data_IF_380931097496
#
_entry.id   IF_380931097496
#
_cell.length_a   1.000
_cell.length_b   1.000
_cell.length_c   1.000
_cell.angle_alpha   90.00
_cell.angle_beta   90.00
_cell.angle_gamma   90.00
#
_symmetry.space_group_name_H-M   'P 1'
#
loop_
_entity.id
_entity.type
_entity.pdbx_description
1 polymer ?
#
# COMPACT_ATOMS: atom_id res chain seq x y z
N UNK A 1 18.19 23.48 -11.12
CA UNK A 1 18.22 22.13 -10.14
C UNK A 1 17.04 22.81 -9.19
N UNK A 2 16.63 23.81 -8.44
CA UNK A 2 15.80 24.66 -7.84
C UNK A 2 14.06 24.29 -8.84
N UNK A 3 14.48 24.66 -9.73
CA UNK A 3 13.19 24.64 -11.29
C UNK A 3 12.98 22.83 -11.29
N UNK A 4 13.84 22.09 -11.43
CA UNK A 4 13.46 20.83 -11.30
C UNK A 4 13.09 19.89 -10.52
N UNK A 5 13.38 20.17 -9.43
CA UNK A 5 12.78 20.06 -8.03
C UNK A 5 11.47 20.63 -7.94
N UNK A 6 11.27 21.91 -8.17
CA UNK A 6 9.47 22.24 -8.30
C UNK A 6 8.83 21.32 -8.65
N UNK A 7 9.23 21.75 -10.34
CA UNK A 7 8.62 20.75 -11.38
C UNK A 7 8.17 19.24 -10.73
N UNK A 8 9.22 18.65 -10.31
CA UNK A 8 9.17 17.55 -9.66
C UNK A 8 8.28 17.02 -8.66
N UNK A 9 7.96 18.28 -7.49
CA UNK A 9 6.82 18.72 -6.74
C UNK A 9 5.78 18.54 -7.02
N UNK A 10 5.29 18.99 -8.08
CA UNK A 10 4.46 19.75 -8.75
C UNK A 10 3.65 18.33 -9.33
N UNK A 11 4.72 17.80 -10.34
CA UNK A 11 3.81 16.48 -10.69
C UNK A 11 3.62 15.21 -9.75
N UNK A 12 4.83 15.22 -8.84
CA UNK A 12 3.94 14.48 -7.63
C UNK A 12 2.80 14.55 -7.10
N UNK A 13 2.41 16.05 -6.71
CA UNK A 13 1.25 16.41 -5.97
C UNK A 13 0.23 15.91 -7.59
N UNK A 14 0.34 16.28 -8.19
CA UNK A 14 -0.88 16.28 -9.60
C UNK A 14 -0.88 14.99 -9.55
N UNK A 15 0.45 13.66 -9.54
CA UNK A 15 0.18 12.43 -10.01
C UNK A 15 -0.72 12.02 -8.44
N UNK A 16 -0.29 12.22 -7.54
CA UNK A 16 -1.22 11.97 -5.61
C UNK A 16 -2.62 12.30 -5.69
N UNK A 17 -3.09 13.00 -6.24
CA UNK A 17 -4.57 13.91 -6.69
C UNK A 17 -4.80 13.34 -7.93
N UNK A 18 -4.60 12.73 -8.87
CA UNK A 18 -4.84 11.97 -10.27
C UNK A 18 -5.06 10.66 -9.14
N UNK A 19 -4.62 9.91 -8.67
CA UNK A 19 -4.67 8.61 -7.97
C UNK A 19 -5.82 8.79 -6.97
N UNK A 20 -5.64 9.43 -6.01
CA UNK A 20 -6.55 9.49 -4.89
C UNK A 20 -7.99 9.81 -5.41
N UNK A 21 -8.38 10.58 -6.59
CA UNK A 21 -9.56 10.58 -6.88
C UNK A 21 -9.98 9.41 -7.79
N UNK A 22 -9.10 8.91 -8.64
CA UNK A 22 -9.69 7.41 -9.04
C UNK A 22 -9.58 6.72 -8.01
N UNK A 23 -9.00 6.05 -7.14
CA UNK A 23 -8.79 5.49 -5.92
C UNK A 23 -10.58 5.90 -5.17
N UNK A 24 -10.55 6.56 -5.24
CA UNK A 24 -11.82 7.16 -4.12
C UNK A 24 -12.90 7.12 -5.38
N UNK A 25 -13.42 7.07 -6.24
CA UNK A 25 -14.26 6.37 -7.62
C UNK A 25 -14.32 5.29 -7.20
N UNK A 26 -13.76 4.52 -7.68
CA UNK A 26 -13.41 2.77 -8.06
C UNK A 26 -14.19 2.68 -6.60
N UNK A 27 -13.94 2.97 -5.23
CA UNK A 27 -14.66 2.66 -4.20
C UNK A 27 -15.90 2.98 -3.90
N UNK A 28 -16.04 4.24 -4.94
CA UNK A 28 -17.61 4.24 -4.85
C UNK A 28 -18.57 3.72 -5.52
N UNK A 29 -17.71 2.61 -6.79
CA UNK A 29 -18.21 2.31 -8.11
C UNK A 29 -19.87 0.88 -7.67
N UNK A 30 -19.34 0.51 -6.50
CA UNK A 30 -20.62 -0.92 -6.14
C UNK A 30 -21.34 0.02 -6.01
N UNK A 31 -22.85 -0.62 -5.99
CA UNK A 31 -23.72 -0.44 -5.28
C UNK A 31 -24.00 -0.13 -4.59
N UNK A 32 -24.35 1.42 -3.75
CA UNK A 32 -24.49 1.41 -2.27
C UNK A 32 -23.23 2.38 -1.70
N UNK A 33 -23.20 2.63 -0.28
CA UNK A 33 -22.27 3.28 0.46
C UNK A 33 -21.87 1.97 1.39
N UNK A 34 -20.51 2.56 1.67
CA UNK A 34 -20.22 1.35 2.90
C UNK A 34 -21.00 0.97 4.09
N UNK A 35 -21.83 2.21 4.48
CA UNK A 35 -22.69 2.03 5.44
C UNK A 35 -24.04 1.21 5.00
N UNK A 36 -24.08 1.16 3.49
CA UNK A 36 -25.24 0.38 3.25
C UNK A 36 -24.54 -1.73 3.26
N UNK A 37 -23.64 -1.86 3.21
CA UNK A 37 -22.50 -2.62 2.84
C UNK A 37 -22.79 -3.18 4.52
N UNK A 38 -22.01 -2.24 5.54
CA UNK A 38 -22.15 -2.45 6.70
C UNK A 38 -23.29 -3.25 7.14
N UNK A 39 -25.00 -2.73 7.22
CA UNK A 39 -25.96 -3.01 7.44
C UNK A 39 -26.36 -4.21 6.99
N UNK A 40 -26.28 -4.35 5.57
CA UNK A 40 -25.84 -5.74 5.37
C UNK A 40 -25.37 -7.22 5.79
N UNK A 41 -24.15 -6.44 6.36
CA UNK A 41 -23.42 -7.97 7.08
C UNK A 41 -23.67 -7.74 8.27
N UNK A 42 -24.18 -6.53 9.29
CA UNK A 42 -24.95 -6.94 10.49
C UNK A 42 -26.33 -8.01 10.48
N UNK A 43 -27.37 -7.28 9.46
CA UNK A 43 -28.37 -7.81 9.16
C UNK A 43 -27.82 -9.70 8.80
N UNK A 44 -27.17 -10.24 8.08
CA UNK A 44 -26.41 -11.20 7.81
C UNK A 44 -26.19 -11.75 9.26
N UNK A 45 -25.44 -11.54 9.88
CA UNK A 45 -24.89 -11.68 10.91
C UNK A 45 -26.50 -12.13 12.39
N UNK A 46 -27.19 -11.60 11.64
CA UNK A 46 -28.66 -11.55 12.77
C UNK A 46 -28.29 -10.24 13.43
N UNK A 47 -27.46 -9.53 13.69
CA UNK A 47 -27.42 -8.44 14.66
C UNK A 47 -28.27 -7.01 13.62
N UNK A 48 -29.02 -6.51 14.20
CA UNK A 48 -29.80 -4.90 14.34
C UNK A 48 -28.79 -3.94 13.67
N UNK A 49 -28.44 -2.92 12.93
CA UNK A 49 -28.00 -2.09 13.20
C UNK A 49 -28.71 -0.95 13.71
N UNK A 50 -28.02 -0.40 14.86
CA UNK A 50 -28.51 0.78 15.55
C UNK A 50 -28.74 1.82 14.73
N UNK A 51 -29.84 2.51 14.66
CA UNK A 51 -30.62 3.36 13.77
C UNK A 51 -29.56 4.96 14.25
N UNK A 52 -29.42 4.94 15.60
CA UNK A 52 -28.71 6.51 15.99
C UNK A 52 -27.51 6.25 14.99
N UNK A 53 -26.23 4.68 15.04
CA UNK A 53 -25.17 4.67 14.95
C UNK A 53 -24.65 4.98 13.38
N UNK A 54 -26.27 4.56 12.78
CA UNK A 54 -26.00 4.83 11.05
C UNK A 54 -26.20 6.08 10.98
N UNK A 55 -26.91 7.02 11.69
CA UNK A 55 -27.71 8.18 11.04
C UNK A 55 -25.91 8.88 11.51
N UNK A 56 -25.34 8.72 13.01
CA UNK A 56 -24.17 8.97 13.31
C UNK A 56 -22.97 9.08 11.64
N UNK A 57 -22.71 7.73 11.74
CA UNK A 57 -21.57 7.51 10.57
C UNK A 57 -22.23 8.32 9.44
N UNK A 58 -23.36 8.74 8.75
CA UNK A 58 -23.98 8.79 7.32
C UNK A 58 -23.40 10.31 7.69
N UNK A 59 -23.05 11.21 8.55
CA UNK A 59 -22.83 12.67 9.04
C UNK A 59 -22.05 12.78 8.70
N UNK A 60 -20.38 11.82 9.47
CA UNK A 60 -19.23 11.70 9.63
C UNK A 60 -18.84 11.48 8.43
N UNK A 61 -19.66 10.39 8.01
CA UNK A 61 -18.56 10.60 6.27
C UNK A 61 -19.05 11.63 4.99
N UNK A 62 -19.92 11.82 5.68
CA UNK A 62 -20.48 12.83 4.24
C UNK A 62 -20.95 12.60 3.02
N UNK A 63 -22.12 11.38 3.60
CA UNK A 63 -22.53 10.08 2.69
C UNK A 63 -23.62 11.33 2.17
N UNK A 64 -24.23 11.88 2.76
CA UNK A 64 -25.42 12.96 2.34
C UNK A 64 -25.14 13.99 1.57
N UNK A 65 -23.22 14.04 1.21
CA UNK A 65 -23.08 14.97 0.10
C UNK A 65 -23.14 14.46 -1.47
N UNK A 66 -22.49 15.07 -2.41
CA UNK A 66 -22.36 14.70 -3.69
C UNK A 66 -20.86 14.19 -3.76
N UNK A 67 -20.29 13.05 -4.37
CA UNK A 67 -19.21 12.18 -4.09
C UNK A 67 -18.14 13.46 -4.49
N UNK A 68 -18.15 14.23 -5.38
CA UNK A 68 -16.53 15.51 -5.19
C UNK A 68 -17.38 16.57 -4.16
N UNK A 69 -17.63 16.72 -3.12
CA UNK A 69 -17.70 17.21 -2.08
C UNK A 69 -17.29 16.55 -0.69
N UNK A 70 -17.56 14.95 -1.12
CA UNK A 70 -17.04 14.07 -0.21
C UNK A 70 -15.50 13.77 -0.64
N UNK A 71 -15.05 13.91 -1.29
CA UNK A 71 -13.60 13.71 -2.10
C UNK A 71 -12.64 15.41 -1.56
N UNK A 72 -13.39 16.54 -1.46
CA UNK A 72 -12.94 17.74 -1.06
C UNK A 72 -12.78 17.61 0.50
N UNK A 73 -13.91 16.98 1.43
CA UNK A 73 -13.90 17.47 2.44
C UNK A 73 -12.98 16.01 3.24
N UNK A 74 -12.89 14.86 2.44
CA UNK A 74 -11.50 13.91 2.92
C UNK A 74 -10.29 14.26 2.72
N UNK A 75 -9.71 14.73 1.16
CA UNK A 75 -8.70 15.40 1.10
C UNK A 75 -8.32 16.90 2.01
N UNK A 76 -9.41 18.01 2.27
CA UNK A 76 -9.06 19.06 3.17
C UNK A 76 -8.89 18.15 4.62
N UNK A 77 -9.21 17.16 5.44
CA UNK A 77 -8.74 16.51 6.57
C UNK A 77 -7.63 16.07 6.58
N UNK A 78 -7.43 15.37 5.20
CA UNK A 78 -5.78 15.16 5.13
C UNK A 78 -5.15 16.10 5.35
N UNK A 79 -5.01 17.05 4.78
CA UNK A 79 -3.95 17.70 4.64
C UNK A 79 -3.70 18.78 5.67
N UNK A 80 -4.87 18.33 7.08
CA UNK A 80 -4.92 18.96 8.46
C UNK A 80 -4.58 17.52 9.21
N UNK A 81 -4.16 16.91 8.80
CA UNK A 81 -4.02 15.35 9.76
C UNK A 81 -4.67 14.50 9.89
N UNK A 82 -5.93 14.99 9.56
CA UNK A 82 -7.43 13.98 9.86
C UNK A 82 -7.69 13.01 8.88
N UNK A 83 -7.05 11.93 9.24
CA UNK A 83 -7.38 10.70 8.13
C UNK A 83 -8.73 10.14 8.21
N UNK A 84 -9.20 10.63 8.72
CA UNK A 84 -10.42 9.98 9.73
C UNK A 84 -10.71 8.99 10.40
N UNK A 85 -12.15 8.55 10.64
CA UNK A 85 -12.06 6.76 11.28
C UNK A 85 -12.38 5.64 10.36
N UNK A 86 -11.71 4.57 11.22
CA UNK A 86 -12.12 3.45 10.47
C UNK A 86 -13.31 2.86 11.26
N UNK A 87 -14.23 2.26 9.86
CA UNK A 87 -15.88 1.90 10.70
C UNK A 87 -15.51 0.86 11.15
N UNK A 88 -14.72 -0.32 10.28
CA UNK A 88 -14.24 -1.64 10.75
C UNK A 88 -13.53 -1.63 12.21
N UNK A 89 -12.68 -1.12 12.80
CA UNK A 89 -11.78 -1.14 13.64
C UNK A 89 -12.61 0.23 15.02
N UNK A 90 -13.18 0.66 14.07
CA UNK A 90 -13.93 2.08 14.99
C UNK A 90 -13.07 2.80 15.94
N UNK A 91 -11.89 3.04 15.18
CA UNK A 91 -10.35 3.57 15.56
C UNK A 91 -10.42 4.50 14.59
N UNK A 92 -9.45 5.94 14.52
CA UNK A 92 -8.91 6.61 13.95
C UNK A 92 -7.69 5.90 12.83
N UNK A 93 -8.25 6.64 11.60
CA UNK A 93 -7.13 5.56 10.52
C UNK A 93 -5.93 5.47 11.05
N UNK A 94 -5.75 7.24 11.33
CA UNK A 94 -3.98 7.03 11.27
C UNK A 94 -3.20 6.13 12.71
N UNK A 95 -4.15 5.18 13.77
CA UNK A 95 -3.87 4.47 15.02
C UNK A 95 -4.09 2.82 14.35
N UNK A 96 -4.92 2.66 13.15
CA UNK A 96 -4.77 1.15 12.57
C UNK A 96 -3.59 1.26 11.43
N UNK A 97 -3.56 2.52 10.87
CA UNK A 97 -2.29 2.18 9.76
C UNK A 97 -1.14 2.72 10.00
N UNK A 98 -0.62 3.62 10.87
CA UNK A 98 0.67 4.33 11.81
C UNK A 98 1.36 3.05 11.72
N UNK A 99 1.62 1.88 12.38
CA UNK A 99 2.57 0.61 13.06
C UNK A 99 2.81 -0.08 12.01
N UNK A 100 1.88 0.03 10.72
CA UNK A 100 1.72 -1.07 8.96
C UNK A 100 2.83 -0.07 8.56
N UNK A 101 2.58 1.60 8.48
CA UNK A 101 3.31 2.27 7.74
C UNK A 101 4.87 2.50 8.32
N UNK A 102 4.87 2.45 9.26
CA UNK A 102 6.35 2.19 9.81
C UNK A 102 7.15 1.27 9.65
N UNK A 103 6.47 0.23 9.95
CA UNK A 103 7.02 -1.37 9.18
C UNK A 103 7.14 -1.57 7.88
N UNK A 104 6.30 -0.78 7.09
CA UNK A 104 6.54 -0.68 5.43
C UNK A 104 7.50 -0.18 5.27
N UNK A 105 8.11 0.74 6.12
CA UNK A 105 9.32 1.63 5.81
C UNK A 105 10.66 0.81 6.28
N UNK A 106 10.35 0.67 6.81
CA UNK A 106 11.94 -0.41 7.52
C UNK A 106 12.18 -1.59 6.71
N UNK A 107 11.02 -2.39 6.55
CA UNK A 107 11.07 -3.10 5.35
C UNK A 107 11.70 -3.30 4.10
N UNK A 108 11.02 -1.88 3.67
CA UNK A 108 11.71 -1.42 2.45
C UNK A 108 12.99 -0.70 2.26
N UNK A 109 13.16 -0.29 3.43
CA UNK A 109 14.03 0.40 3.18
C UNK A 109 15.66 -0.64 3.85
N UNK A 110 15.12 -1.61 4.30
CA UNK A 110 15.48 -2.97 4.58
C UNK A 110 16.12 -3.71 3.09
N UNK A 111 15.15 -3.90 2.27
CA UNK A 111 15.09 -4.36 0.69
C UNK A 111 15.89 -3.89 0.28
N UNK A 112 16.17 -2.40 0.33
CA UNK A 112 17.13 -1.73 -0.61
C UNK A 112 18.48 -1.65 -0.26
N UNK A 113 18.80 -1.80 0.91
CA UNK A 113 19.77 -1.94 1.36
C UNK A 113 20.61 -3.19 1.03
N UNK A 114 19.47 -4.06 1.33
CA UNK A 114 19.99 -5.30 0.55
C UNK A 114 20.30 -5.49 -0.91
N UNK A 115 19.36 -5.28 -1.64
CA UNK A 115 19.80 -5.01 -2.80
C UNK A 115 20.94 -4.47 -3.34
N UNK A 116 21.28 -3.24 -2.98
CA UNK A 116 22.65 -2.46 -3.08
C UNK A 116 23.60 -3.00 -2.38
N UNK A 117 23.10 -3.69 -1.45
CA UNK A 117 24.67 -4.62 -0.74
C UNK A 117 25.03 -5.88 -1.89
N UNK A 118 24.35 -6.32 -1.81
CA UNK A 118 24.36 -7.60 -3.32
C UNK A 118 24.58 -7.20 -4.36
N UNK A 119 23.22 -6.45 -4.88
CA UNK A 119 23.26 -6.26 -6.56
C UNK A 119 24.71 -5.71 -6.89
N UNK A 120 25.04 -4.51 -5.71
CA UNK A 120 26.02 -3.62 -6.52
C UNK A 120 27.55 -4.02 -7.09
N UNK A 121 27.91 -5.31 -5.75
CA UNK A 121 29.02 -6.14 -5.83
C UNK A 121 28.90 -7.09 -7.05
N UNK A 122 27.98 -7.85 -7.14
CA UNK A 122 27.86 -8.50 -8.10
C UNK A 122 28.09 -7.79 -9.79
N UNK A 123 27.64 -7.07 -10.03
CA UNK A 123 27.13 -6.21 -10.48
C UNK A 123 28.65 -5.53 -11.52
N UNK A 124 29.26 -5.37 -9.92
CA UNK A 124 30.73 -4.67 -10.71
C UNK A 124 31.68 -5.54 -10.98
N UNK A 125 31.73 -6.75 -10.11
CA UNK A 125 32.54 -7.95 -10.46
C UNK A 125 31.87 -8.34 -11.79
N UNK A 126 31.11 -9.22 -11.98
CA UNK A 126 30.65 -9.19 -13.51
C UNK A 126 30.90 -8.07 -14.45
N UNK A 127 30.94 -7.10 -15.02
CA UNK A 127 31.46 -6.00 -15.39
C UNK A 127 33.27 -6.06 -15.63
N UNK A 128 33.48 -6.40 -14.60
CA UNK A 128 35.06 -5.95 -14.66
C UNK A 128 35.46 -7.53 -15.07
N UNK A 129 34.98 -8.81 -15.08
CA UNK A 129 35.47 -10.45 -15.53
C UNK A 129 34.28 -10.99 -16.32
N UNK A 130 34.33 -10.24 -17.34
CA UNK A 130 33.47 -10.36 -18.59
C UNK A 130 33.59 -11.75 -19.41
N UNK A 131 32.54 -12.95 -18.95
CA UNK A 131 32.78 -14.27 -19.56
C UNK A 131 33.87 -14.99 -18.84
N UNK A 132 33.90 -14.84 -17.90
CA UNK A 132 34.37 -15.90 -16.63
C UNK A 132 33.68 -16.97 -16.03
N UNK A 133 33.65 -17.32 -15.62
CA UNK A 133 32.68 -18.80 -14.33
C UNK A 133 32.20 -18.56 -13.90
N UNK A 134 32.98 -16.92 -12.88
CA UNK A 134 32.16 -16.54 -12.00
C UNK A 134 31.11 -15.43 -12.29
N UNK A 135 31.41 -14.63 -13.84
CA UNK A 135 30.21 -14.04 -14.04
C UNK A 135 29.11 -14.62 -14.84
N UNK A 136 29.55 -15.89 -15.33
CA UNK A 136 28.33 -17.05 -15.84
C UNK A 136 27.37 -17.66 -14.72
N UNK A 137 28.17 -17.88 -13.40
CA UNK A 137 27.45 -18.39 -12.30
C UNK A 137 26.46 -17.12 -11.95
N UNK A 138 27.36 -16.32 -11.91
CA UNK A 138 26.14 -15.04 -11.38
C UNK A 138 25.10 -14.62 -12.02
N UNK A 139 25.33 -14.82 -13.02
CA UNK A 139 24.35 -14.02 -14.43
C UNK A 139 23.23 -15.37 -14.24
N UNK A 140 23.37 -16.32 -14.29
CA UNK A 140 22.91 -17.60 -14.43
C UNK A 140 21.62 -17.63 -12.99
N UNK A 141 22.21 -17.53 -11.61
CA UNK A 141 21.26 -17.09 -10.44
C UNK A 141 20.28 -15.85 -10.52
N UNK A 142 21.24 -14.67 -11.22
CA UNK A 142 20.18 -13.44 -11.79
C UNK A 142 19.13 -13.76 -12.34
N UNK A 143 19.15 -14.79 -13.46
CA UNK A 143 18.17 -15.18 -14.13
C UNK A 143 17.41 -16.35 -13.85
N UNK A 144 17.76 -17.17 -13.09
CA UNK A 144 16.40 -17.64 -11.86
C UNK A 144 15.58 -16.61 -11.17
N UNK A 145 16.36 -15.96 -10.90
CA UNK A 145 15.72 -14.69 -9.81
C UNK A 145 14.51 -13.61 -10.74
N UNK A 146 14.57 -13.75 -11.53
CA UNK A 146 13.96 -13.43 -12.69
C UNK A 146 12.68 -13.73 -13.92
N UNK A 147 13.30 -14.98 -13.75
CA UNK A 147 12.56 -16.27 -14.18
C UNK A 147 11.54 -16.45 -13.51
N UNK A 148 11.62 -16.60 -12.02
CA UNK A 148 10.60 -16.85 -11.33
C UNK A 148 9.83 -15.84 -10.79
N UNK A 149 8.19 -16.67 -10.70
CA UNK A 149 7.36 -15.63 -10.01
C UNK A 149 7.56 -15.34 -8.82
N UNK A 150 7.58 -13.76 -8.40
CA UNK A 150 7.92 -13.27 -7.28
C UNK A 150 7.41 -14.19 -6.06
N UNK A 151 5.90 -14.61 -5.87
CA UNK A 151 5.17 -15.20 -5.28
C UNK A 151 5.51 -16.77 -4.67
N UNK A 152 6.08 -17.73 -6.15
CA UNK A 152 6.63 -18.84 -6.09
C UNK A 152 8.03 -18.89 -5.22
N UNK A 153 8.73 -17.76 -5.79
CA UNK A 153 10.10 -17.86 -4.75
C UNK A 153 9.62 -17.38 -3.12
N UNK A 154 8.88 -16.24 -3.28
CA UNK A 154 8.14 -16.38 -1.82
C UNK A 154 8.30 -17.56 -0.76
N UNK A 155 7.62 -17.93 -1.52
CA UNK A 155 6.66 -19.45 -0.95
C UNK A 155 7.64 -20.54 -0.59
N UNK A 156 8.48 -20.64 -1.75
CA UNK A 156 9.83 -21.17 -1.29
C UNK A 156 10.46 -20.85 -0.33
N UNK A 157 11.18 -20.16 -0.19
CA UNK A 157 12.01 -19.25 0.67
C UNK A 157 11.54 -19.32 2.02
N UNK A 158 9.82 -18.96 2.00
CA UNK A 158 8.84 -19.32 3.46
C UNK A 158 9.06 -20.64 3.94
N UNK A 159 8.85 -21.92 3.40
CA UNK A 159 9.21 -23.48 3.20
C UNK A 159 10.40 -23.56 3.70
N UNK A 160 11.34 -23.19 3.29
CA UNK A 160 12.88 -23.32 3.55
C UNK A 160 13.26 -22.75 5.11
N UNK A 161 12.73 -21.43 5.26
CA UNK A 161 13.38 -20.99 6.34
C UNK A 161 12.24 -21.35 7.44
N UNK A 162 10.96 -21.88 7.35
CA UNK A 162 10.27 -22.57 8.21
C UNK A 162 11.05 -23.87 8.74
N UNK A 163 11.12 -25.01 7.38
CA UNK A 163 11.74 -26.08 7.48
C UNK A 163 13.61 -25.88 8.27
N UNK A 164 13.99 -24.65 7.93
CA UNK A 164 15.62 -25.56 8.52
C UNK A 164 15.72 -24.23 9.32
N UNK A 165 15.39 -22.70 9.43
CA UNK A 165 15.82 -22.12 10.18
C UNK A 165 14.40 -21.84 11.74
N UNK A 166 13.43 -22.22 11.44
CA UNK A 166 12.48 -22.30 12.10
C UNK A 166 11.47 -21.72 12.66
N UNK A 167 11.66 -20.17 11.64
CA UNK A 167 10.81 -19.28 11.42
C UNK A 167 10.14 -18.94 10.09
#
# INVERSE_FOLDING_TARGET
MIDYFIRRILVMMLTLLIVSALVFIVIQLPEGDYLTSYIAELESQGEAADPQKIVYLQKEFNLDQPIWKQYLLWIGGILRGDFGRSIEYDLPVIDVIGEVFVFAIILNASVIAFIYIVAFPIGVYSATHQYSWGDHGLTFVGFIGLATPNFLLALILMFLAKKYLGI
#
